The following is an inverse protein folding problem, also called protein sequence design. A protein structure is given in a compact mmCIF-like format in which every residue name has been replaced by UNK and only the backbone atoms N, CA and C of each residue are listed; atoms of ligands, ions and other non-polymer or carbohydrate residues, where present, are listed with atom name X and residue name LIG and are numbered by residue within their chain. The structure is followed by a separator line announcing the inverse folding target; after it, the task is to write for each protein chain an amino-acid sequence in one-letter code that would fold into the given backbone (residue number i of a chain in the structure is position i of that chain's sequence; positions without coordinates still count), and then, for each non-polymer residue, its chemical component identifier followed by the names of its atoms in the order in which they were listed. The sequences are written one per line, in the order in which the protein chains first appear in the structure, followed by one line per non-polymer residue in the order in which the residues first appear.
data_IF_569876066136
#
_entry.id   IF_569876066136
#
_cell.length_a   1.000
_cell.length_b   1.000
_cell.length_c   1.000
_cell.angle_alpha   90.00
_cell.angle_beta   90.00
_cell.angle_gamma   90.00
#
_symmetry.space_group_name_H-M   'P 1'
#
loop_
_entity.id
_entity.type
_entity.pdbx_description
1 polymer ?
#
# COMPACT_ATOMS: atom_id res chain seq x y z
N UNK A 1 2.77 -21.02 -4.14
CA UNK A 1 1.87 -21.86 -4.47
C UNK A 1 1.89 -23.30 -4.61
N UNK A 2 1.36 -24.02 -3.62
CA UNK A 2 1.47 -25.36 -3.58
C UNK A 2 0.66 -26.30 -4.61
N UNK A 3 -0.31 -25.85 -5.00
CA UNK A 3 -0.94 -26.54 -6.21
C UNK A 3 -2.12 -25.87 -6.91
N UNK A 4 -3.32 -26.74 -8.28
CA UNK A 4 -4.12 -25.97 -7.83
C UNK A 4 -5.11 -27.30 -8.81
N UNK A 5 -6.49 -26.48 -8.24
CA UNK A 5 -7.33 -27.61 -8.46
C UNK A 5 -8.34 -27.14 -9.73
N UNK A 6 -8.83 -27.62 -10.94
CA UNK A 6 -9.48 -27.57 -11.76
C UNK A 6 -10.88 -28.62 -12.81
N UNK A 7 -11.68 -29.04 -11.82
CA UNK A 7 -12.32 -29.59 -11.83
C UNK A 7 -13.91 -29.34 -12.25
N UNK A 8 -14.29 -29.75 -13.10
CA UNK A 8 -15.79 -29.36 -13.77
C UNK A 8 -15.96 -27.15 -13.46
N UNK A 9 -16.55 -27.03 -12.69
CA UNK A 9 -16.66 -25.72 -12.45
C UNK A 9 -16.30 -25.40 -11.56
N UNK A 10 -15.12 -26.27 -10.40
CA UNK A 10 -14.32 -25.65 -9.62
C UNK A 10 -13.07 -25.09 -10.10
N UNK A 11 -12.84 -24.05 -9.76
CA UNK A 11 -11.44 -23.35 -9.63
C UNK A 11 -10.75 -23.20 -8.28
N UNK A 12 -9.83 -23.77 -7.77
CA UNK A 12 -9.11 -23.70 -6.56
C UNK A 12 -7.63 -23.55 -6.74
N UNK A 13 -7.20 -23.12 -5.84
CA UNK A 13 -5.37 -22.90 -5.69
C UNK A 13 -4.88 -22.52 -4.29
N UNK A 14 -4.26 -23.45 -4.28
CA UNK A 14 -3.72 -23.70 -2.64
C UNK A 14 -2.50 -23.26 -2.52
N UNK A 15 -2.32 -22.62 -1.02
CA UNK A 15 -0.85 -21.83 -0.70
C UNK A 15 -0.17 -22.52 0.29
N UNK A 16 0.37 -21.95 0.74
CA UNK A 16 0.98 -22.06 2.26
C UNK A 16 -0.05 -21.14 2.94
N UNK A 17 -0.80 -21.72 3.96
CA UNK A 17 -1.45 -21.32 5.25
C UNK A 17 -0.12 -19.86 5.71
N UNK A 18 -0.90 -18.51 6.03
CA UNK A 18 -0.10 -17.91 6.70
C UNK A 18 -0.47 -17.37 8.23
N UNK A 19 -0.02 -17.17 9.24
CA UNK A 19 -0.48 -17.64 10.38
C UNK A 19 -0.81 -16.18 11.08
N UNK A 20 -0.47 -14.91 10.74
CA UNK A 20 -0.98 -13.61 11.07
C UNK A 20 -1.90 -12.79 10.14
N UNK A 21 -2.49 -13.98 9.16
CA UNK A 21 -3.67 -13.43 8.14
C UNK A 21 -3.19 -12.46 7.29
N UNK A 22 -4.01 -11.06 7.20
CA UNK A 22 -3.77 -10.07 6.51
C UNK A 22 -3.37 -8.90 7.36
N UNK A 23 -2.95 -8.22 6.57
CA UNK A 23 -2.07 -6.98 7.15
C UNK A 23 -3.60 -6.10 7.41
N UNK A 24 -4.55 -5.94 6.63
CA UNK A 24 -6.08 -5.19 7.12
C UNK A 24 -6.36 -5.69 8.42
N UNK A 25 -5.92 -7.11 8.58
CA UNK A 25 -6.25 -7.81 10.39
C UNK A 25 -5.41 -7.04 11.09
N UNK A 26 -4.39 -7.17 11.32
CA UNK A 26 -3.25 -6.47 12.68
C UNK A 26 -3.64 -5.26 12.27
N UNK A 27 -3.70 -4.39 11.66
CA UNK A 27 -4.01 -3.19 11.57
C UNK A 27 -5.27 -2.40 11.61
N UNK A 28 -6.08 -3.13 11.63
CA UNK A 28 -7.70 -2.31 11.25
C UNK A 28 -8.31 -3.55 12.13
N UNK A 29 -8.43 -4.53 12.51
CA UNK A 29 -9.05 -5.43 13.62
C UNK A 29 -9.01 -4.82 14.97
N UNK A 30 -10.68 -4.84 15.27
CA UNK A 30 -11.47 -4.72 16.56
C UNK A 30 -11.03 -5.52 17.88
N UNK A 31 -10.82 -6.92 17.01
CA UNK A 31 -11.00 -7.90 18.23
C UNK A 31 -9.76 -8.22 19.03
N UNK A 32 -8.47 -7.29 18.33
CA UNK A 32 -7.30 -7.90 19.75
C UNK A 32 -7.35 -6.78 20.61
N UNK A 33 -6.92 -7.58 21.76
CA UNK A 33 -6.45 -7.07 22.68
C UNK A 33 -5.03 -5.81 22.48
N UNK A 34 -4.85 -4.70 22.89
CA UNK A 34 -4.44 -3.75 22.82
C UNK A 34 -2.52 -4.56 22.63
N UNK A 35 -2.02 -5.67 22.94
CA UNK A 35 -1.27 -6.53 22.73
C UNK A 35 -0.85 -6.95 21.34
N UNK A 36 -2.04 -6.40 20.28
CA UNK A 36 -1.91 -7.33 19.19
C UNK A 36 -1.54 -6.23 17.92
N UNK A 37 -1.55 -4.39 19.21
CA UNK A 37 -1.13 -3.87 17.58
C UNK A 37 0.23 -3.51 17.00
N UNK A 38 0.42 -3.57 15.96
CA UNK A 38 1.44 -3.64 15.32
C UNK A 38 2.61 -2.51 15.88
N UNK A 39 3.67 -3.07 16.12
CA UNK A 39 4.99 -1.35 16.69
C UNK A 39 5.44 -0.54 15.32
N UNK A 40 5.74 0.31 15.45
CA UNK A 40 6.36 1.30 14.49
C UNK A 40 7.21 0.65 13.63
N UNK A 41 8.45 -0.16 14.33
CA UNK A 41 9.45 -0.67 13.54
C UNK A 41 8.90 -1.94 12.20
N UNK A 42 8.06 -2.68 13.22
CA UNK A 42 7.00 -3.75 11.87
C UNK A 42 5.98 -2.88 11.04
N UNK A 43 5.55 -1.82 11.39
CA UNK A 43 5.21 -1.03 10.70
C UNK A 43 6.04 -0.71 9.16
N UNK A 44 7.20 -0.15 9.28
CA UNK A 44 8.13 0.63 8.64
C UNK A 44 8.62 -0.77 8.07
N UNK A 45 8.97 -1.79 8.56
CA UNK A 45 9.76 -3.05 7.78
C UNK A 45 8.52 -3.47 6.69
N UNK A 46 7.36 -4.05 7.71
CA UNK A 46 6.36 -4.15 6.34
C UNK A 46 6.13 -3.20 5.28
N UNK A 47 6.00 -2.27 5.29
CA UNK A 47 6.36 -1.08 4.14
C UNK A 47 7.47 -0.92 3.19
N UNK A 48 8.77 -0.99 4.06
CA UNK A 48 10.13 -1.79 3.31
C UNK A 48 9.89 -3.14 2.46
N UNK A 49 9.73 -3.87 2.78
CA UNK A 49 8.86 -5.58 2.35
C UNK A 49 8.35 -5.44 1.35
N UNK A 50 7.05 -4.94 1.42
CA UNK A 50 6.27 -4.61 0.28
C UNK A 50 6.10 -3.71 -0.16
N UNK A 51 7.07 -2.55 -0.52
CA UNK A 51 8.42 -2.04 -1.34
C UNK A 51 9.76 -3.04 -2.54
N UNK A 52 10.25 -4.09 -1.60
CA UNK A 52 10.75 -4.54 -2.39
C UNK A 52 9.80 -5.71 -3.36
N UNK A 53 9.01 -6.02 -2.41
CA UNK A 53 8.61 -7.51 -3.47
C UNK A 53 7.73 -6.39 -4.56
N UNK A 54 7.51 -5.05 -4.07
CA UNK A 54 6.33 -4.67 -5.47
C UNK A 54 7.76 -4.48 -7.07
N UNK A 55 8.84 -3.83 -6.65
CA UNK A 55 9.91 -3.73 -6.97
C UNK A 55 10.64 -4.76 -7.66
N UNK A 56 10.62 -6.18 -7.19
CA UNK A 56 10.69 -7.08 -8.05
C UNK A 56 9.75 -7.44 -9.36
N UNK A 57 8.71 -7.28 -8.84
CA UNK A 57 7.48 -7.74 -10.16
C UNK A 57 6.95 -6.81 -11.10
N UNK A 58 8.06 -5.52 -10.92
CA UNK A 58 7.90 -4.52 -11.56
C UNK A 58 8.65 -3.82 -12.69
N UNK A 59 10.20 -5.14 -11.24
CA UNK A 59 11.59 -4.64 -12.62
C UNK A 59 12.18 -5.93 -12.99
N UNK A 60 12.69 -7.12 -12.03
CA UNK A 60 13.00 -8.27 -11.80
C UNK A 60 12.77 -9.28 -12.91
N UNK A 61 11.11 -9.22 -12.59
CA UNK A 61 10.41 -10.18 -13.68
C UNK A 61 10.73 -9.99 -15.35
N UNK A 62 10.60 -11.09 -15.91
CA UNK A 62 11.11 -11.62 -17.26
C UNK A 62 9.78 -10.51 -17.89
N UNK A 63 8.48 -10.42 -17.74
CA UNK A 63 7.31 -9.89 -18.10
C UNK A 63 7.02 -9.06 -16.84
N UNK A 64 6.79 -7.62 -17.07
CA UNK A 64 6.33 -6.80 -15.98
C UNK A 64 5.08 -7.20 -15.50
N UNK A 65 5.08 -7.70 -14.05
CA UNK A 65 4.01 -8.43 -13.49
C UNK A 65 2.94 -7.36 -12.80
N UNK A 66 1.87 -6.64 -13.08
CA UNK A 66 1.12 -5.76 -12.32
C UNK A 66 0.17 -6.30 -11.95
N UNK A 67 0.26 -5.86 -10.46
CA UNK A 67 -0.93 -6.39 -9.24
C UNK A 67 -1.91 -6.19 -10.08
N UNK A 68 -2.32 -4.91 -9.66
CA UNK A 68 -3.36 -4.41 -9.85
C UNK A 68 -4.63 -4.36 -8.87
N UNK A 69 -4.37 -4.64 -7.79
CA UNK A 69 -5.09 -4.71 -6.13
C UNK A 69 -4.58 -4.56 -5.44
N UNK A 70 -3.10 -4.01 -4.93
CA UNK A 70 -2.84 -3.77 -3.87
C UNK A 70 -3.71 -3.12 -3.04
N UNK A 71 -3.75 -3.98 -2.00
CA UNK A 71 -4.59 -3.40 -0.47
C UNK A 71 -3.87 -4.14 1.05
N UNK A 72 -4.20 -4.07 2.10
CA UNK A 72 -3.85 -4.06 2.93
C UNK A 72 -4.41 -5.79 2.99
N UNK A 73 -5.92 -6.44 2.55
CA UNK A 73 -6.01 -7.57 2.63
C UNK A 73 -5.15 -8.43 1.41
N UNK A 74 -4.66 -7.72 0.39
CA UNK A 74 -3.45 -8.78 0.09
C UNK A 74 -2.34 -8.64 0.09
N UNK A 75 -2.06 -8.36 1.75
CA UNK A 75 -0.80 -8.36 1.89
C UNK A 75 -1.02 -9.37 3.33
N UNK A 76 -0.02 -10.55 3.20
CA UNK A 76 -0.48 -11.67 4.15
C UNK A 76 0.91 -11.22 5.03
N UNK A 77 1.00 -11.69 6.40
CA UNK A 77 1.91 -11.66 7.43
C UNK A 77 1.91 -12.93 7.87
N UNK A 78 3.32 -13.24 7.87
CA UNK A 78 4.51 -14.63 8.37
C UNK A 78 4.13 -14.98 9.57
N UNK A 79 4.27 -15.48 10.24
CA UNK A 79 4.83 -15.92 11.50
C UNK A 79 5.61 -14.93 11.97
N UNK A 80 6.75 -14.05 11.32
CA UNK A 80 7.82 -13.45 11.37
C UNK A 80 7.39 -11.89 11.43
N UNK A 81 5.58 -12.04 10.76
CA UNK A 81 5.09 -10.59 10.67
C UNK A 81 6.04 -9.92 9.25
N UNK A 82 6.67 -11.04 8.51
CA UNK A 82 6.72 -10.20 6.83
C UNK A 82 6.25 -10.56 5.97
N UNK A 83 5.50 -9.09 4.87
CA UNK A 83 4.97 -9.03 4.63
C UNK A 83 4.75 -10.46 2.83
N UNK A 84 3.55 -10.80 2.66
CA UNK A 84 4.00 -11.50 1.25
C UNK A 84 2.77 -11.16 0.53
N UNK A 85 3.12 -10.26 -0.69
CA UNK A 85 1.97 -9.77 -1.98
C UNK A 85 1.64 -10.95 -2.05
N UNK A 86 -0.36 -11.47 -2.28
CA UNK A 86 -0.79 -12.38 -2.62
C UNK A 86 -2.00 -11.51 -3.41
N UNK A 87 -2.63 -12.90 -3.98
CA UNK A 87 -3.96 -12.05 -4.95
C UNK A 87 -3.46 -11.59 -6.01
N UNK A 88 -2.85 -12.60 -6.95
CA UNK A 88 -2.82 -11.95 -8.66
C UNK A 88 -3.82 -12.78 -9.46
N UNK A 89 -4.78 -12.41 -8.60
CA UNK A 89 -6.18 -12.58 -9.68
C UNK A 89 -6.58 -11.35 -10.63
N UNK A 90 -6.24 -10.27 -10.35
CA UNK A 90 -6.58 -8.96 -11.19
C UNK A 90 -4.86 -9.11 -12.19
N UNK A 91 -4.05 -9.22 -11.32
CA UNK A 91 -2.63 -9.11 -12.17
C UNK A 91 -2.37 -9.05 -13.58
N UNK A 92 -1.48 -8.52 -14.58
CA UNK A 92 -1.15 -8.15 -15.62
C UNK A 92 -0.19 -8.42 -15.86
N UNK A 93 0.20 -9.42 -16.62
CA UNK A 93 1.72 -9.23 -17.46
C UNK A 93 1.96 -8.57 -18.54
N UNK A 94 2.57 -7.67 -18.15
CA UNK A 94 2.89 -6.54 -19.94
C UNK A 94 4.25 -7.24 -20.37
N UNK A 95 4.64 -7.13 -21.61
CA UNK A 95 5.55 -7.23 -22.30
C UNK A 95 6.83 -6.32 -21.91
N UNK A 96 7.91 -6.63 -21.89
CA UNK A 96 8.85 -5.43 -21.86
C UNK A 96 9.32 -4.49 -23.17
N UNK A 97 8.85 -5.33 -24.22
CA UNK A 97 8.77 -4.34 -25.49
C UNK A 97 7.47 -3.05 -25.71
N UNK A 98 6.30 -3.11 -24.60
CA UNK A 98 5.53 -2.09 -24.19
C UNK A 98 4.18 -2.82 -25.55
N UNK A 99 4.07 -4.09 -26.15
CA UNK A 99 3.07 -4.47 -26.73
C UNK A 99 1.69 -4.48 -26.28
N UNK A 100 1.77 -5.23 -24.98
CA UNK A 100 0.61 -5.39 -24.40
C UNK A 100 -0.28 -4.43 -23.41
N UNK A 101 0.14 -3.11 -23.79
CA UNK A 101 -0.26 -1.96 -22.85
C UNK A 101 -1.48 -1.77 -23.61
N UNK A 102 -2.62 -2.79 -23.17
CA UNK A 102 -4.05 -2.40 -23.68
C UNK A 102 -4.79 -1.67 -22.90
N UNK A 103 -5.58 -1.27 -23.03
CA UNK A 103 -6.43 -0.05 -22.60
C UNK A 103 -7.55 -1.59 -21.89
N UNK A 104 -7.55 -1.90 -20.54
CA UNK A 104 -8.60 -2.80 -20.18
C UNK A 104 -9.66 -1.79 -19.31
N UNK A 105 -10.30 -2.43 -19.01
CA UNK A 105 -11.67 -2.21 -18.20
C UNK A 105 -10.93 -1.80 -16.85
N UNK A 106 -11.90 -1.10 -16.04
CA UNK A 106 -11.63 -0.68 -14.25
C UNK A 106 -11.70 -2.00 -13.62
N UNK A 107 -10.34 -1.89 -12.76
CA UNK A 107 -9.88 -3.30 -11.91
C UNK A 107 -9.34 -2.91 -10.80
N UNK A 108 -9.26 -3.76 -10.04
CA UNK A 108 -9.05 -3.32 -8.51
C UNK A 108 -10.10 -2.61 -7.28
N UNK A 109 -9.49 -2.63 -6.10
CA UNK A 109 -10.64 -2.45 -4.58
C UNK A 109 -10.78 -0.60 -4.98
N UNK A 110 -12.06 -0.22 -4.63
CA UNK A 110 -12.02 1.35 -4.62
C UNK A 110 -11.53 1.77 -3.33
N UNK A 111 -10.76 3.41 -3.25
CA UNK A 111 -10.00 3.33 -2.50
C UNK A 111 -8.53 3.51 -2.83
N UNK A 112 -8.38 2.26 -3.63
CA UNK A 112 -6.90 1.98 -3.73
C UNK A 112 -6.49 2.16 -5.01
N UNK A 113 -7.63 2.53 -6.65
CA UNK A 113 -7.26 2.97 -7.33
C UNK A 113 -6.81 4.13 -8.01
N UNK A 114 -5.53 4.28 -8.26
CA UNK A 114 -5.27 5.26 -9.19
C UNK A 114 -6.04 5.47 -9.71
N UNK A 115 -6.36 7.56 -10.46
CA UNK A 115 -6.92 8.16 -11.01
C UNK A 115 -6.90 7.55 -12.37
N UNK A 116 -6.36 7.28 -13.12
CA UNK A 116 -6.50 6.57 -14.51
C UNK A 116 -6.95 5.81 -15.06
N UNK A 117 -7.46 4.94 -13.53
CA UNK A 117 -8.20 3.64 -13.88
C UNK A 117 -9.61 4.15 -14.70
N UNK A 118 -10.05 5.77 -14.05
CA UNK A 118 -11.31 5.83 -14.52
C UNK A 118 -11.41 6.59 -15.60
N UNK A 119 -9.89 7.43 -16.31
CA UNK A 119 -9.70 8.24 -17.74
C UNK A 119 -9.11 7.02 -19.13
N UNK A 120 -9.93 5.30 -18.47
CA UNK A 120 -9.17 5.14 -19.94
C UNK A 120 -7.74 5.21 -20.29
N UNK A 121 -6.89 5.10 -19.78
CA UNK A 121 -5.45 5.15 -20.20
C UNK A 121 -4.87 3.50 -19.55
N UNK A 122 -3.83 3.72 -20.43
CA UNK A 122 -3.22 2.32 -20.45
C UNK A 122 -2.84 1.77 -19.16
N UNK A 123 -3.19 0.39 -18.44
CA UNK A 123 -2.37 0.35 -16.98
C UNK A 123 -1.18 -0.10 -16.88
N UNK A 124 -0.32 0.52 -16.41
CA UNK A 124 1.10 0.32 -16.23
C UNK A 124 1.22 0.15 -14.41
N UNK A 125 2.42 -0.26 -14.21
CA UNK A 125 2.78 -0.30 -12.66
C UNK A 125 2.45 0.77 -11.88
N UNK A 126 2.62 2.21 -12.37
CA UNK A 126 2.10 3.30 -11.72
C UNK A 126 1.07 3.13 -10.77
N UNK A 127 -0.48 2.14 -11.34
CA UNK A 127 -1.06 1.88 -10.53
C UNK A 127 -1.30 1.30 -8.98
N UNK A 128 0.07 0.59 -8.90
CA UNK A 128 0.41 -0.71 -8.11
C UNK A 128 1.06 0.81 -7.24
N UNK A 129 2.12 1.80 -7.09
CA UNK A 129 2.86 2.60 -6.93
C UNK A 129 1.24 3.60 -6.02
N UNK A 130 0.21 3.71 -6.71
CA UNK A 130 -0.39 5.12 -5.92
C UNK A 130 -1.45 3.86 -5.08
N UNK A 131 -1.92 2.63 -4.98
CA UNK A 131 -2.28 1.93 -4.19
C UNK A 131 -1.43 1.87 -3.20
N UNK A 132 0.11 1.57 -3.28
CA UNK A 132 1.08 1.60 -1.87
C UNK A 132 1.15 3.11 -1.57
N UNK A 133 1.09 4.11 -1.79
CA UNK A 133 0.91 5.42 -1.77
C UNK A 133 -0.40 5.47 -0.12
N UNK A 134 -1.50 5.08 -1.16
CA UNK A 134 -2.58 4.74 0.15
C UNK A 134 -2.48 3.97 1.41
N UNK A 135 -1.70 2.55 1.29
CA UNK A 135 -0.96 1.59 2.09
C UNK A 135 0.11 2.12 2.87
N UNK A 136 0.66 3.51 2.59
CA UNK A 136 1.82 3.82 3.60
C UNK A 136 1.09 4.82 4.38
N UNK A 137 -0.09 5.60 3.92
CA UNK A 137 -0.89 6.35 4.79
C UNK A 137 -1.59 5.60 5.84
N UNK A 138 -2.05 4.56 5.60
CA UNK A 138 -2.79 3.57 6.51
C UNK A 138 -1.64 3.17 7.64
N UNK A 139 -0.50 2.32 6.90
CA UNK A 139 0.53 2.00 7.79
C UNK A 139 0.75 3.01 8.93
N UNK A 140 1.07 4.21 9.01
CA UNK A 140 1.41 5.48 9.97
C UNK A 140 0.16 6.10 10.43
N UNK A 141 -1.05 5.61 9.70
CA UNK A 141 -2.58 5.82 10.45
C UNK A 141 -3.28 5.35 11.73
N UNK A 142 -3.03 3.72 11.23
CA UNK A 142 -3.22 2.77 11.95
C UNK A 142 -4.91 2.24 11.68
N UNK A 143 -5.30 2.86 11.02
CA UNK A 143 -7.01 2.81 10.26
C UNK A 143 -7.20 3.00 9.10
N UNK A 144 -8.34 2.42 8.44
CA UNK A 144 -8.70 2.21 7.04
C UNK A 144 -8.68 4.15 6.60
N UNK A 145 -8.03 4.28 5.69
CA UNK A 145 -8.13 5.60 4.68
C UNK A 145 -9.75 6.50 5.04
N UNK A 146 -10.46 5.50 4.40
CA UNK A 146 -11.80 6.08 4.87
C UNK A 146 -12.40 6.22 5.81
N UNK A 147 -11.92 5.52 6.95
CA UNK A 147 -12.03 5.83 8.28
C UNK A 147 -11.44 7.41 8.93
N UNK A 148 -10.40 8.26 8.15
CA UNK A 148 -9.94 9.30 8.58
C UNK A 148 -10.92 10.47 8.89
N UNK A 149 -10.82 10.77 9.86
CA UNK A 149 -11.88 12.51 9.99
C UNK A 149 -11.25 13.68 10.00
N UNK A 150 -11.64 14.23 9.19
CA UNK A 150 -10.98 15.81 8.19
C UNK A 150 -12.10 16.49 8.62
N UNK A 151 -11.60 17.70 8.78
CA UNK A 151 -12.70 18.86 9.58
C UNK A 151 -14.01 18.32 9.75
N UNK A 152 -14.39 17.26 10.71
CA UNK A 152 -15.36 16.34 11.19
C UNK A 152 -16.09 15.89 9.92
N UNK A 153 -15.71 15.14 9.37
CA UNK A 153 -16.08 14.49 7.90
C UNK A 153 -15.28 13.34 7.86
N UNK A 154 -15.98 12.36 7.71
CA UNK A 154 -14.95 10.98 7.26
C UNK A 154 -14.69 11.10 5.56
N UNK A 155 -13.15 10.70 5.46
CA UNK A 155 -12.82 10.59 4.12
C UNK A 155 -13.75 9.62 3.19
N UNK A 156 -14.60 8.39 3.42
CA UNK A 156 -15.44 7.72 2.46
C UNK A 156 -16.34 8.76 1.78
N UNK A 157 -16.61 10.35 2.54
CA UNK A 157 -17.38 11.00 1.59
C UNK A 157 -16.63 12.47 1.27
N UNK A 158 -15.29 12.43 1.07
CA UNK A 158 -14.06 13.01 0.65
C UNK A 158 -13.62 12.52 -0.56
N UNK A 159 -12.95 13.23 -1.22
CA UNK A 159 -11.80 13.09 -2.28
C UNK A 159 -10.64 12.59 -1.43
N UNK A 160 -10.03 11.19 -1.85
CA UNK A 160 -8.37 11.39 -1.16
C UNK A 160 -7.40 12.72 -1.43
N UNK A 161 -7.90 13.41 -2.38
CA UNK A 161 -7.25 14.17 -2.75
C UNK A 161 -7.15 15.30 -1.79
N UNK A 162 -8.44 15.43 -0.77
CA UNK A 162 -8.23 16.37 0.43
C UNK A 162 -7.38 15.90 1.53
N UNK A 163 -7.17 14.23 1.88
CA UNK A 163 -6.10 13.76 2.60
C UNK A 163 -4.58 13.72 2.05
N UNK A 164 -4.49 14.08 0.70
CA UNK A 164 -2.84 14.39 0.43
C UNK A 164 -2.95 16.16 0.49
N UNK A 165 -3.98 16.61 0.43
CA UNK A 165 -3.37 18.02 0.76
C UNK A 165 -3.08 18.17 2.51
N UNK A 166 -3.86 17.50 3.52
CA UNK A 166 -3.69 18.04 4.84
C UNK A 166 -3.10 17.14 5.42
N UNK A 167 -2.86 16.35 4.82
CA UNK A 167 -1.13 15.63 5.11
C UNK A 167 -0.30 16.67 4.88
N UNK A 168 -0.24 17.17 3.80
CA UNK A 168 1.12 18.27 3.26
C UNK A 168 1.04 19.23 4.21
N UNK A 169 0.00 19.83 4.45
CA UNK A 169 -0.09 21.36 5.09
C UNK A 169 0.52 20.48 6.56
N UNK A 170 -0.04 20.05 6.95
CA UNK A 170 0.07 19.30 8.41
C UNK A 170 2.08 18.90 8.70
N UNK A 171 2.61 18.06 7.28
CA UNK A 171 4.11 18.21 7.00
C UNK A 171 5.03 19.60 6.89
N UNK A 172 4.03 20.33 6.24
CA UNK A 172 5.01 22.05 5.99
C UNK A 172 5.05 22.71 7.33
N UNK A 173 3.92 22.30 7.94
CA UNK A 173 4.28 23.68 9.36
C UNK A 173 5.40 23.38 10.07
N UNK A 174 5.73 21.98 10.01
CA UNK A 174 7.10 21.39 11.15
C UNK A 174 6.95 21.14 12.39
N UNK A 175 5.31 21.55 12.85
CA UNK A 175 5.05 21.21 14.09
C UNK A 175 5.16 19.89 14.25
N UNK A 176 5.97 19.42 15.60
CA UNK A 176 6.02 18.02 15.78
C UNK A 176 4.10 17.56 16.36
N UNK A 177 3.82 17.88 17.15
CA UNK A 177 2.75 18.01 17.22
C UNK A 177 1.28 17.51 15.55
N UNK A 178 2.06 18.26 14.98
CA UNK A 178 0.87 18.53 13.81
C UNK A 178 1.29 17.20 12.72
N UNK A 179 2.72 16.58 13.06
CA UNK A 179 2.77 15.46 12.72
C UNK A 179 2.27 13.91 13.34
N UNK A 180 2.45 14.37 14.64
CA UNK A 180 2.04 13.63 15.63
C UNK A 180 -0.20 12.84 15.33
N UNK A 181 -0.35 13.82 14.98
CA UNK A 181 -1.78 13.93 14.54
C UNK A 181 -2.20 13.24 13.67
N UNK A 182 -1.02 13.00 12.62
CA UNK A 182 -0.94 11.76 11.34
C UNK A 182 -0.94 10.81 11.71
N UNK A 183 -0.12 10.33 13.08
CA UNK A 183 0.30 8.57 13.63
C UNK A 183 -0.82 8.19 14.16
N UNK A 184 -0.50 6.87 13.96
CA UNK A 184 -1.62 5.87 14.69
C UNK A 184 -1.41 6.18 16.48
N UNK A 185 -2.78 6.98 17.78
CA UNK A 185 -2.82 6.97 18.49
C UNK A 185 -2.11 5.94 18.98
N UNK A 186 -2.33 4.49 19.30
CA UNK A 186 -2.23 3.65 19.43
C UNK A 186 -0.47 3.23 20.18
N UNK A 187 0.60 3.86 19.55
CA UNK A 187 1.79 3.74 19.10
C UNK A 187 1.80 4.70 20.61
N UNK A 188 1.16 5.44 21.35
CA UNK A 188 1.50 6.53 22.06
C UNK A 188 2.79 7.14 22.23
N UNK A 189 3.43 7.69 20.77
CA UNK A 189 4.93 8.26 21.30
C UNK A 189 5.43 7.67 20.56
N UNK A 190 5.57 6.18 20.83
CA UNK A 190 6.66 5.16 20.72
C UNK A 190 7.13 5.25 18.86
N UNK A 191 7.38 5.92 17.93
CA UNK A 191 7.78 6.04 16.70
C UNK A 191 9.40 6.61 16.67
N UNK A 192 9.47 6.61 15.30
CA UNK A 192 10.60 7.45 14.84
C UNK A 192 9.33 8.59 14.24
N UNK A 193 10.27 9.62 14.61
CA UNK A 193 9.73 10.41 13.43
C UNK A 193 10.68 11.22 12.23
N UNK A 194 11.49 10.24 12.01
CA UNK A 194 12.02 10.39 10.74
C UNK A 194 11.78 9.10 9.89
N UNK A 195 11.71 8.42 10.29
CA UNK A 195 10.48 7.15 9.38
C UNK A 195 9.28 7.60 9.41
N UNK A 196 8.65 8.69 10.10
CA UNK A 196 6.98 9.02 9.69
C UNK A 196 7.24 10.28 8.76
N UNK A 197 8.21 10.82 8.81
CA UNK A 197 8.30 12.06 7.94
C UNK A 197 8.49 11.43 6.42
N UNK A 198 9.71 10.40 6.32
CA UNK A 198 9.93 9.24 4.72
C UNK A 198 8.62 9.05 4.21
N UNK A 199 8.56 8.32 5.30
CA UNK A 199 6.93 7.66 5.14
C UNK A 199 5.72 8.84 4.48
N UNK A 200 5.39 9.52 5.02
CA UNK A 200 4.74 10.49 4.38
C UNK A 200 5.12 11.26 3.42
N UNK A 201 6.13 11.45 2.96
CA UNK A 201 6.93 12.35 1.67
C UNK A 201 6.67 10.94 0.75
N UNK A 202 6.86 9.84 0.87
CA UNK A 202 7.24 8.75 -0.46
C UNK A 202 5.29 8.53 -0.51
N UNK A 203 4.58 8.79 0.69
CA UNK A 203 3.02 8.45 0.06
C UNK A 203 2.92 9.16 -0.24
N UNK A 204 3.13 10.77 -0.21
CA UNK A 204 2.53 11.93 -0.95
C UNK A 204 3.29 11.45 -2.29
N UNK A 205 3.92 11.56 -2.50
CA UNK A 205 4.77 11.28 -4.15
C UNK A 205 4.40 10.23 -5.01
N UNK A 206 3.98 9.08 -4.07
CA UNK A 206 2.89 8.41 -4.52
C UNK A 206 1.66 8.41 -5.26
N UNK A 207 1.24 9.66 -4.49
CA UNK A 207 -0.53 9.72 -4.70
C UNK A 207 -0.35 10.91 -5.43
N UNK A 208 0.35 11.03 -6.15
CA UNK A 208 0.54 12.22 -7.20
C UNK A 208 -0.59 12.57 -8.59
N UNK A 209 -1.36 13.10 -8.43
CA UNK A 209 -2.33 12.86 -9.74
C UNK A 209 -1.72 12.28 -11.02
N UNK A 210 -0.50 13.19 -11.21
CA UNK A 210 0.23 13.16 -12.69
C UNK A 210 0.92 11.63 -12.44
N UNK A 211 0.46 10.68 -13.10
CA UNK A 211 1.49 9.33 -12.80
C UNK A 211 3.33 9.21 -12.89
N UNK A 212 3.24 10.23 -14.01
CA UNK A 212 4.46 10.45 -14.52
C UNK A 212 5.54 10.55 -13.48
N UNK A 213 4.85 11.62 -12.16
CA UNK A 213 5.52 11.91 -11.00
C UNK A 213 5.51 11.43 -9.79
N UNK A 214 4.78 10.22 -10.24
CA UNK A 214 5.10 8.94 -9.24
C UNK A 214 6.27 8.11 -8.90
N UNK A 215 7.00 8.20 -8.16
CA UNK A 215 8.50 7.03 -8.29
C UNK A 215 7.96 5.83 -8.60
N UNK A 216 9.04 5.40 -8.84
CA UNK A 216 9.06 3.64 -9.31
C UNK A 216 9.67 3.10 -7.72
N UNK A 217 9.44 1.53 -8.26
CA UNK A 217 9.56 0.96 -6.37
C UNK A 217 10.80 1.17 -5.89
N UNK A 218 11.36 1.04 -7.10
CA UNK A 218 13.00 0.55 -7.01
C UNK A 218 13.48 2.02 -5.87
N UNK A 219 13.32 3.19 -6.46
CA UNK A 219 13.80 4.42 -5.82
C UNK A 219 12.77 4.54 -4.42
N UNK A 220 11.77 3.86 -4.59
CA UNK A 220 11.11 3.66 -3.14
C UNK A 220 11.59 3.01 -2.05
N UNK A 221 12.15 1.80 -2.76
CA UNK A 221 13.01 0.87 -1.75
C UNK A 221 14.36 1.41 -1.26
N UNK A 222 15.03 2.19 -2.18
CA UNK A 222 16.45 2.91 -1.59
C UNK A 222 16.21 3.90 -0.90
N UNK A 223 14.92 4.63 -0.96
CA UNK A 223 14.59 5.94 -0.13
C UNK A 223 14.39 5.55 1.31
N UNK A 224 13.41 4.37 1.54
CA UNK A 224 13.39 3.46 2.60
C UNK A 224 14.31 2.46 3.47
N UNK A 225 15.49 2.36 2.58
CA UNK A 225 16.75 1.55 2.98
C UNK A 225 17.46 2.77 4.18
N UNK A 226 17.78 3.45 3.31
CA UNK A 226 18.16 4.59 3.86
C UNK A 226 18.09 5.18 5.32
N UNK A 227 17.04 4.64 5.90
CA UNK A 227 16.28 4.61 6.87
C UNK A 227 16.43 3.35 7.76
N UNK A 228 16.50 2.39 7.37
CA UNK A 228 16.53 0.99 8.31
C UNK A 228 17.70 0.58 9.03
N UNK A 229 17.27 1.32 10.47
CA UNK A 229 17.88 1.69 11.41
C UNK A 229 18.29 0.26 12.77
#
# INVERSE_FOLDING_TARGET
MWGCCSQGKHRILVSEYIENGSLAHKLFGRDGFDDDVLDWNQRFRIALCVAKGLAYLHSECSEWIVPCDMKPENILLDKDLEPKITDFGLSKLLNRDGSDAILTRIRGTRGYMAPEWVTNLPVIEKVDVYSYGVILLELVKGIWISEWVIHGIKVCEMDIRIVVRVTREKMESNEEKSIEDLVDYRLNGDFNHVQVKLMLEIALSCLEEDRSKRPNMNSVVQALISFEG
#
